data_IF_729554759643
#
_entry.id   IF_729554759643
#
_cell.length_a   1.000
_cell.length_b   1.000
_cell.length_c   1.000
_cell.angle_alpha   90.00
_cell.angle_beta   90.00
_cell.angle_gamma   90.00
#
_symmetry.space_group_name_H-M   'P 1'
#
loop_
_entity.id
_entity.type
_entity.pdbx_description
1 polymer ?
#
# COMPACT_ATOMS: atom_id res chain seq x y z
N UNK A 1 -19.46 35.35 47.84
CA UNK A 1 -18.46 37.13 47.62
C UNK A 1 -16.98 36.76 47.21
N UNK A 2 -16.71 36.75 46.30
CA UNK A 2 -15.76 38.09 45.83
C UNK A 2 -14.36 38.26 46.71
N UNK A 3 -13.55 37.94 46.74
CA UNK A 3 -12.60 38.45 45.69
C UNK A 3 -11.17 38.44 46.27
N UNK A 4 -10.24 38.42 45.16
CA UNK A 4 -8.92 37.56 45.60
C UNK A 4 -7.44 38.82 46.13
N UNK A 5 -6.39 38.45 46.36
CA UNK A 5 -4.98 38.65 45.57
C UNK A 5 -3.65 38.72 46.77
N UNK A 6 -2.98 37.65 46.15
CA UNK A 6 -1.96 38.26 45.39
C UNK A 6 -0.77 38.05 46.19
N UNK A 7 0.48 36.94 46.30
CA UNK A 7 1.89 36.60 47.37
C UNK A 7 2.29 38.39 47.25
N UNK A 8 2.07 38.63 48.75
CA UNK A 8 2.76 39.69 49.48
C UNK A 8 4.33 39.54 49.49
N UNK A 9 4.75 39.82 48.50
CA UNK A 9 6.62 39.88 48.54
C UNK A 9 7.03 41.24 49.06
N UNK A 10 7.02 40.93 50.43
CA UNK A 10 7.67 41.82 51.33
C UNK A 10 8.84 42.71 50.94
N UNK A 11 8.49 43.93 50.74
CA UNK A 11 9.36 45.04 50.43
C UNK A 11 10.02 45.47 52.08
N UNK A 12 11.38 45.37 52.15
CA UNK A 12 12.06 46.50 52.87
C UNK A 12 12.67 47.21 52.33
N UNK A 13 12.60 48.69 53.21
CA UNK A 13 13.34 49.78 52.32
C UNK A 13 14.27 49.72 53.20
N UNK A 14 15.40 49.54 52.36
CA UNK A 14 16.92 50.32 52.49
C UNK A 14 17.10 51.52 52.17
N UNK A 15 17.50 52.39 53.26
CA UNK A 15 17.62 53.52 52.52
C UNK A 15 18.84 53.67 52.38
N UNK A 16 18.81 54.53 50.94
CA UNK A 16 19.71 55.35 50.33
C UNK A 16 19.14 55.91 49.26
N UNK A 17 19.20 56.96 48.77
CA UNK A 17 18.36 58.03 47.75
C UNK A 17 19.67 57.57 46.41
N UNK A 18 18.76 56.76 45.43
CA UNK A 18 19.25 56.78 44.13
C UNK A 18 18.44 56.40 43.13
N UNK A 19 17.51 57.25 42.45
CA UNK A 19 16.39 57.11 41.51
C UNK A 19 16.95 56.05 40.15
N UNK A 20 16.70 54.98 40.47
CA UNK A 20 17.79 54.24 38.95
C UNK A 20 16.49 53.59 38.71
N UNK A 21 15.99 54.64 37.57
CA UNK A 21 14.92 54.31 36.83
C UNK A 21 15.05 52.59 36.33
N UNK A 22 14.13 51.67 35.91
CA UNK A 22 14.16 50.43 35.59
C UNK A 22 15.17 49.97 34.73
N UNK A 23 15.93 49.01 35.41
CA UNK A 23 16.33 47.70 34.30
C UNK A 23 15.90 46.87 33.65
N UNK A 24 15.28 46.84 32.24
CA UNK A 24 15.02 46.36 31.84
C UNK A 24 16.41 45.27 31.60
N UNK A 25 15.95 43.63 31.41
CA UNK A 25 17.36 43.16 32.22
C UNK A 25 17.17 42.56 30.09
N UNK A 26 17.80 42.99 29.81
CA UNK A 26 18.79 42.94 28.78
C UNK A 26 19.79 41.69 28.82
N UNK A 27 19.53 40.39 29.18
CA UNK A 27 20.35 39.41 29.06
C UNK A 27 20.55 38.98 27.44
N UNK A 28 21.76 39.34 27.22
CA UNK A 28 22.51 38.88 26.53
C UNK A 28 22.20 37.68 25.93
N UNK A 29 21.15 37.43 25.06
CA UNK A 29 20.68 36.21 24.71
C UNK A 29 21.08 35.94 23.31
N UNK A 30 22.33 34.94 23.09
CA UNK A 30 23.50 34.66 22.53
C UNK A 30 22.15 33.30 21.77
N UNK A 31 21.90 32.82 20.42
CA UNK A 31 21.43 31.90 19.79
C UNK A 31 22.05 30.72 20.32
N UNK A 32 21.74 29.58 21.52
CA UNK A 32 22.45 28.49 21.79
C UNK A 32 22.47 27.49 21.23
N UNK A 33 21.94 27.65 19.55
CA UNK A 33 21.69 26.26 18.81
C UNK A 33 21.92 26.91 17.80
N UNK A 34 22.86 26.86 17.13
CA UNK A 34 23.53 27.46 15.89
C UNK A 34 24.15 26.25 15.28
N UNK A 35 24.51 25.31 16.21
CA UNK A 35 25.20 23.85 15.51
C UNK A 35 23.87 23.46 15.16
N UNK A 36 22.88 23.28 15.54
CA UNK A 36 21.41 22.34 15.61
C UNK A 36 20.63 23.00 14.64
N UNK A 37 20.94 24.28 14.09
CA UNK A 37 20.54 24.89 13.10
C UNK A 37 21.27 24.57 11.92
N UNK A 38 22.57 24.30 12.14
CA UNK A 38 23.33 24.05 10.07
C UNK A 38 23.07 22.36 10.18
N UNK A 39 23.10 21.38 11.08
CA UNK A 39 22.01 20.54 10.97
C UNK A 39 20.74 20.25 10.17
N UNK A 40 20.13 20.83 10.96
CA UNK A 40 18.73 21.27 10.13
C UNK A 40 19.04 21.56 8.93
N UNK A 41 19.22 23.02 8.61
CA UNK A 41 19.60 23.09 6.94
C UNK A 41 20.11 21.93 6.20
N UNK A 42 21.70 21.32 6.51
CA UNK A 42 21.99 20.27 5.93
C UNK A 42 21.03 19.43 5.80
N UNK A 43 19.63 18.78 6.47
CA UNK A 43 18.71 17.18 6.47
C UNK A 43 17.89 18.17 5.33
N UNK A 44 17.32 19.69 5.36
CA UNK A 44 16.60 20.33 3.98
C UNK A 44 17.17 20.43 2.78
N UNK A 45 18.42 20.61 2.99
CA UNK A 45 19.28 20.16 1.85
C UNK A 45 19.28 19.12 1.11
N UNK A 46 19.39 18.20 1.97
CA UNK A 46 19.58 17.11 1.37
C UNK A 46 18.61 16.33 0.98
N UNK A 47 17.55 16.12 1.63
CA UNK A 47 15.79 16.06 1.23
C UNK A 47 15.59 16.71 0.23
N UNK A 48 15.82 18.02 -0.61
CA UNK A 48 15.34 18.76 -1.59
C UNK A 48 16.19 18.54 -3.25
N UNK A 49 17.46 17.78 -2.65
CA UNK A 49 18.43 17.49 -3.63
C UNK A 49 17.99 16.07 -3.78
N UNK A 50 17.37 15.47 -2.89
CA UNK A 50 16.94 13.48 -3.01
C UNK A 50 15.99 13.86 -3.63
N UNK A 51 14.74 14.71 -3.95
CA UNK A 51 13.64 14.67 -3.87
C UNK A 51 13.35 15.30 -5.28
N UNK A 52 14.10 16.40 -5.53
CA UNK A 52 14.70 16.53 -6.93
C UNK A 52 15.40 15.59 -8.36
N UNK A 53 16.51 14.88 -7.48
CA UNK A 53 17.04 13.52 -8.24
C UNK A 53 15.61 12.51 -8.42
N UNK A 54 14.71 12.34 -7.24
CA UNK A 54 13.98 11.31 -7.37
C UNK A 54 13.11 11.60 -8.64
N UNK A 55 12.27 13.26 -8.66
CA UNK A 55 11.15 13.60 -9.40
C UNK A 55 12.10 13.17 -11.16
N UNK A 56 13.11 13.76 -11.44
CA UNK A 56 13.78 14.04 -12.71
C UNK A 56 14.24 12.43 -13.20
N UNK A 57 14.16 11.45 -12.41
CA UNK A 57 14.73 9.99 -13.11
C UNK A 57 13.72 9.01 -12.66
N UNK A 58 12.89 9.54 -11.64
CA UNK A 58 12.16 8.62 -10.98
C UNK A 58 10.59 8.22 -12.10
N UNK A 59 10.26 7.09 -12.65
CA UNK A 59 8.74 6.59 -12.63
C UNK A 59 7.97 6.15 -12.12
N UNK A 60 7.33 6.62 -11.07
CA UNK A 60 6.35 5.72 -10.51
C UNK A 60 5.76 4.32 -10.60
N UNK A 61 5.19 4.37 -12.28
CA UNK A 61 4.67 3.55 -13.10
C UNK A 61 5.14 2.09 -12.76
N UNK A 62 7.01 1.81 -12.66
CA UNK A 62 7.71 0.74 -12.37
C UNK A 62 7.41 0.02 -10.84
N UNK A 63 6.78 0.53 -10.03
CA UNK A 63 6.84 0.02 -8.55
C UNK A 63 5.37 -0.66 -8.52
N UNK A 64 4.46 -0.72 -9.42
CA UNK A 64 3.26 -1.08 -9.63
C UNK A 64 3.18 -1.89 -10.96
N UNK A 65 3.46 -1.55 -12.06
CA UNK A 65 3.57 -2.08 -13.52
C UNK A 65 4.88 -3.24 -13.30
N UNK A 66 4.77 -4.00 -14.63
CA UNK A 66 5.48 -4.64 -14.94
C UNK A 66 6.11 -4.13 -16.06
N UNK A 67 7.41 -4.80 -16.48
CA UNK A 67 7.99 -4.44 -17.61
C UNK A 67 8.01 -5.70 -19.17
N UNK A 68 7.98 -5.07 -20.05
CA UNK A 68 7.92 -5.56 -21.64
C UNK A 68 9.60 -6.42 -21.54
N UNK A 69 9.26 -7.20 -22.83
CA UNK A 69 10.54 -7.55 -23.93
C UNK A 69 11.82 -6.46 -23.97
N UNK A 70 11.30 -5.41 -24.21
CA UNK A 70 12.13 -4.00 -24.49
C UNK A 70 12.45 -3.30 -23.71
N UNK A 71 11.71 -3.49 -22.12
CA UNK A 71 12.49 -2.58 -21.04
C UNK A 71 11.60 -1.63 -20.77
N UNK A 72 10.50 -1.37 -21.77
CA UNK A 72 9.36 -0.70 -21.17
C UNK A 72 8.19 -0.76 -20.09
N UNK A 73 7.73 0.41 -19.70
CA UNK A 73 6.83 -0.01 -18.50
C UNK A 73 5.78 -0.55 -18.87
N UNK A 74 4.78 -1.30 -18.41
CA UNK A 74 3.00 -0.93 -18.71
C UNK A 74 2.56 -0.20 -18.86
N UNK A 75 1.61 0.45 -19.44
CA UNK A 75 1.17 1.75 -18.76
C UNK A 75 1.68 2.79 -18.85
N UNK A 76 3.05 2.55 -19.24
CA UNK A 76 3.28 4.11 -20.02
C UNK A 76 3.37 4.68 -21.31
N UNK A 77 2.99 6.01 -21.11
CA UNK A 77 2.36 6.81 -22.75
C UNK A 77 3.98 7.13 -22.97
N UNK A 78 5.04 7.76 -22.17
CA UNK A 78 6.12 7.71 -23.09
C UNK A 78 7.38 6.74 -23.30
N UNK A 79 6.32 5.15 -23.29
CA UNK A 79 7.56 4.19 -23.99
C UNK A 79 7.16 4.45 -25.79
N UNK A 80 8.36 3.37 -25.89
CA UNK A 80 7.84 3.16 -27.55
C UNK A 80 8.17 1.91 -27.66
N UNK A 81 6.85 1.10 -27.85
CA UNK A 81 5.47 1.76 -28.64
C UNK A 81 4.79 2.36 -27.17
N UNK A 82 3.80 3.56 -27.86
CA UNK A 82 3.28 3.57 -26.25
C UNK A 82 2.55 2.81 -25.51
N UNK A 83 2.52 2.42 -24.52
CA UNK A 83 1.80 1.57 -23.62
C UNK A 83 0.55 1.98 -22.61
N UNK A 84 0.11 3.07 -23.24
CA UNK A 84 -1.27 4.00 -22.11
C UNK A 84 -1.80 3.16 -21.34
N UNK A 85 -2.57 2.09 -22.61
CA UNK A 85 -3.76 1.28 -22.60
C UNK A 85 -3.36 0.18 -22.24
N UNK A 86 -2.25 -0.26 -22.53
CA UNK A 86 -1.63 -1.39 -22.04
C UNK A 86 -1.10 -1.82 -20.21
N UNK A 87 -1.49 -2.20 -19.42
CA UNK A 87 -1.02 -1.88 -18.17
C UNK A 87 -1.21 -3.28 -17.65
N UNK A 88 -1.46 -4.58 -18.34
CA UNK A 88 -1.50 -5.77 -17.62
C UNK A 88 0.18 -6.22 -18.62
N UNK A 89 1.21 -7.01 -17.56
CA UNK A 89 2.22 -8.05 -18.01
C UNK A 89 1.87 -9.55 -18.03
N UNK A 90 1.68 -9.88 -19.47
CA UNK A 90 2.18 -11.69 -19.47
C UNK A 90 2.85 -11.89 -20.36
N UNK A 91 3.11 -12.42 -19.96
CA UNK A 91 4.72 -13.76 -20.25
C UNK A 91 4.24 -15.01 -21.16
N UNK A 92 5.46 -14.48 -22.29
CA UNK A 92 5.16 -14.97 -23.82
C UNK A 92 5.62 -16.54 -24.03
N UNK A 93 6.20 -17.20 -23.28
CA UNK A 93 7.50 -18.64 -23.57
C UNK A 93 7.17 -18.84 -22.18
N UNK A 94 5.63 -20.00 -22.04
CA UNK A 94 5.63 -20.80 -20.99
C UNK A 94 7.13 -21.81 -20.55
N UNK A 95 7.69 -22.09 -21.50
CA UNK A 95 8.98 -22.89 -21.16
C UNK A 95 9.86 -22.14 -20.15
N UNK A 96 10.02 -20.63 -20.80
CA UNK A 96 11.26 -19.74 -20.24
C UNK A 96 10.61 -19.66 -18.43
N UNK A 97 9.30 -19.52 -18.29
CA UNK A 97 8.62 -19.35 -16.96
C UNK A 97 8.63 -20.78 -16.29
N UNK A 98 8.76 -22.28 -16.89
CA UNK A 98 8.77 -23.42 -16.15
C UNK A 98 10.12 -23.02 -15.89
N UNK A 99 11.23 -22.58 -16.78
CA UNK A 99 12.58 -22.89 -16.51
C UNK A 99 13.41 -22.06 -14.91
N UNK A 100 12.01 -20.92 -14.75
CA UNK A 100 13.01 -20.12 -13.82
C UNK A 100 11.91 -20.80 -12.72
N UNK A 101 11.85 -21.30 -12.70
CA UNK A 101 11.11 -22.60 -11.49
C UNK A 101 11.97 -23.87 -10.86
N UNK A 102 12.76 -24.43 -12.20
CA UNK A 102 13.58 -25.04 -11.45
C UNK A 102 14.75 -24.84 -10.46
N UNK A 103 15.14 -25.69 -9.21
CA UNK A 103 16.30 -25.60 -8.54
C UNK A 103 17.79 -24.81 -8.88
N UNK A 104 17.55 -25.74 -9.79
CA UNK A 104 19.09 -25.66 -10.66
C UNK A 104 19.33 -25.17 -11.97
N UNK A 105 18.42 -23.98 -12.36
CA UNK A 105 18.34 -23.24 -13.44
C UNK A 105 19.12 -21.92 -12.67
N UNK A 106 19.71 -21.30 -14.09
CA UNK A 106 20.11 -19.88 -13.80
C UNK A 106 19.63 -18.96 -14.28
N UNK A 107 18.03 -19.13 -14.48
CA UNK A 107 17.06 -18.40 -15.27
C UNK A 107 16.32 -18.19 -14.33
N UNK A 108 15.68 -16.36 -14.56
CA UNK A 108 15.40 -15.80 -13.39
C UNK A 108 14.25 -15.44 -14.09
N UNK A 109 12.60 -15.61 -13.32
CA UNK A 109 11.70 -15.14 -13.93
C UNK A 109 11.57 -13.60 -14.54
N UNK A 110 12.55 -13.26 -14.05
CA UNK A 110 12.42 -11.74 -13.97
C UNK A 110 13.26 -11.63 -15.52
N UNK A 111 13.95 -12.82 -16.16
CA UNK A 111 14.54 -12.86 -17.50
C UNK A 111 13.56 -13.55 -18.37
N UNK A 112 12.48 -13.85 -18.28
CA UNK A 112 11.61 -14.12 -18.74
C UNK A 112 10.58 -13.44 -20.03
N UNK A 113 10.88 -13.82 -21.19
CA UNK A 113 10.11 -12.79 -22.36
C UNK A 113 8.13 -12.31 -21.77
N UNK A 114 8.03 -11.11 -21.73
CA UNK A 114 6.89 -10.35 -21.07
C UNK A 114 6.41 -9.47 -22.26
N UNK A 115 5.45 -9.49 -22.16
CA UNK A 115 4.46 -8.24 -23.07
C UNK A 115 3.58 -7.26 -22.16
N UNK A 116 3.22 -6.75 -22.86
CA UNK A 116 1.91 -5.48 -22.02
C UNK A 116 0.78 -5.75 -22.78
N UNK A 117 -0.42 -6.14 -22.33
CA UNK A 117 -1.86 -6.62 -22.92
C UNK A 117 -2.64 -5.49 -22.05
N UNK A 118 -3.82 -5.30 -22.67
CA UNK A 118 -5.23 -4.84 -22.15
C UNK A 118 -5.87 -5.76 -21.25
N UNK A 119 -6.09 -6.88 -21.53
CA UNK A 119 -6.66 -8.27 -21.03
C UNK A 119 -5.98 -9.11 -21.01
N UNK A 120 -5.77 -10.10 -20.03
CA UNK A 120 -5.14 -11.82 -20.16
C UNK A 120 -5.73 -12.56 -20.77
N UNK A 121 -4.83 -13.45 -21.90
CA UNK A 121 -5.29 -13.71 -22.64
C UNK A 121 -5.78 -15.12 -22.25
N UNK A 122 -7.00 -15.68 -22.54
CA UNK A 122 -7.56 -17.27 -22.20
C UNK A 122 -7.42 -17.83 -23.76
N UNK A 123 -7.24 -19.15 -23.73
CA UNK A 123 -7.59 -20.44 -24.76
C UNK A 123 -8.78 -20.71 -25.00
N UNK A 124 -8.59 -20.50 -26.30
CA UNK A 124 -10.10 -20.77 -27.02
C UNK A 124 -10.33 -22.14 -26.93
N UNK A 125 -11.82 -22.57 -27.05
CA UNK A 125 -12.03 -23.96 -26.96
C UNK A 125 -11.94 -24.36 -28.25
N UNK A 126 -12.24 -23.36 -29.32
CA UNK A 126 -12.07 -24.14 -30.93
C UNK A 126 -11.24 -23.85 -31.34
N UNK A 127 -9.99 -23.05 -31.45
CA UNK A 127 -8.62 -22.96 -31.93
C UNK A 127 -7.92 -22.70 -31.72
N UNK A 128 -7.33 -22.50 -31.83
CA UNK A 128 -5.29 -22.13 -31.13
C UNK A 128 -5.29 -20.20 -31.09
N UNK A 129 -5.36 -19.69 -30.16
CA UNK A 129 -5.30 -18.36 -29.90
C UNK A 129 -3.96 -17.94 -29.97
N UNK A 130 -3.36 -16.86 -30.22
CA UNK A 130 -1.94 -16.63 -30.47
C UNK A 130 -1.88 -15.36 -29.81
N UNK A 131 -0.78 -14.80 -28.76
CA UNK A 131 -0.19 -13.64 -28.97
C UNK A 131 0.84 -13.08 -29.50
N UNK A 132 1.08 -12.02 -30.22
CA UNK A 132 2.38 -11.86 -31.23
C UNK A 132 2.82 -10.26 -30.53
N UNK A 133 4.21 -10.66 -30.90
CA UNK A 133 4.56 -9.50 -30.43
C UNK A 133 4.20 -7.98 -31.15
N UNK A 134 4.62 -6.79 -30.59
CA UNK A 134 4.03 -5.44 -31.24
C UNK A 134 4.71 -4.98 -32.17
N UNK A 135 3.32 -5.27 -33.27
CA UNK A 135 3.63 -4.65 -35.07
C UNK A 135 4.68 -3.90 -35.70
N UNK A 136 6.04 -4.15 -34.91
CA UNK A 136 6.93 -3.81 -35.81
C UNK A 136 7.52 -4.19 -36.86
N UNK A 137 8.68 -3.45 -37.34
CA UNK A 137 9.36 -4.02 -38.76
C UNK A 137 8.86 -4.42 -39.58
N UNK A 138 8.65 -5.37 -40.34
CA UNK A 138 8.07 -5.81 -41.53
C UNK A 138 6.12 -6.17 -41.46
N UNK A 139 5.61 -5.78 -40.13
CA UNK A 139 4.65 -6.20 -39.93
C UNK A 139 3.70 -4.70 -40.16
N UNK A 140 3.34 -4.09 -41.11
CA UNK A 140 2.52 -2.66 -40.96
C UNK A 140 0.97 -2.76 -40.64
N UNK A 141 0.86 -3.51 -39.73
CA UNK A 141 -0.23 -3.17 -38.54
C UNK A 141 0.14 -1.65 -37.28
N UNK A 142 -1.43 -1.31 -37.20
CA UNK A 142 -1.03 -0.21 -35.88
C UNK A 142 -1.40 -0.58 -35.02
N UNK A 143 -0.83 -0.07 -33.26
CA UNK A 143 -0.88 -0.75 -31.99
C UNK A 143 -2.66 -0.79 -32.13
N UNK A 144 -3.43 0.09 -32.46
CA UNK A 144 -4.81 -0.53 -32.41
C UNK A 144 -5.55 -1.24 -33.12
N UNK A 145 -5.23 -1.53 -34.09
CA UNK A 145 -5.78 -2.78 -35.19
C UNK A 145 -4.85 -3.85 -34.33
N UNK A 146 -3.87 -3.88 -33.98
CA UNK A 146 -3.21 -4.98 -33.23
C UNK A 146 -3.95 -5.32 -32.17
N UNK A 147 -4.31 -4.06 -30.78
CA UNK A 147 -5.36 -4.78 -29.79
C UNK A 147 -6.46 -5.01 -30.34
N UNK A 148 -7.32 -4.92 -31.59
CA UNK A 148 -8.58 -5.30 -31.71
C UNK A 148 -8.84 -6.29 -32.65
N UNK A 149 -7.53 -6.80 -32.62
CA UNK A 149 -7.55 -8.20 -33.29
C UNK A 149 -7.10 -9.17 -32.46
N UNK A 150 -7.12 -8.66 -30.86
CA UNK A 150 -6.84 -9.76 -29.92
C UNK A 150 -5.72 -10.17 -30.05
N UNK A 151 -4.30 -9.27 -30.09
CA UNK A 151 -2.76 -9.66 -30.09
C UNK A 151 -2.39 -10.67 -31.05
N UNK A 152 -3.09 -11.26 -32.37
CA UNK A 152 -3.06 -12.20 -32.80
C UNK A 152 -3.15 -11.51 -34.65
N UNK A 153 -1.84 -11.95 -35.44
CA UNK A 153 -1.35 -11.83 -36.62
C UNK A 153 -0.79 -12.70 -37.16
N UNK A 154 -0.76 -14.15 -36.83
CA UNK A 154 -0.37 -15.16 -36.90
C UNK A 154 -0.30 -15.64 -38.22
N UNK A 155 -1.50 -15.15 -38.77
CA UNK A 155 -2.08 -15.99 -40.02
C UNK A 155 -1.71 -15.10 -41.52
N UNK A 156 -0.90 -13.66 -40.93
CA UNK A 156 0.00 -13.12 -41.52
C UNK A 156 1.20 -12.69 -41.63
N UNK A 157 1.95 -14.06 -41.16
CA UNK A 157 3.38 -14.39 -41.11
C UNK A 157 3.60 -15.41 -42.38
N UNK A 158 5.06 -14.79 -42.63
CA UNK A 158 6.05 -15.46 -43.83
C UNK A 158 5.46 -16.89 -43.24
N UNK A 159 6.04 -17.75 -44.25
CA UNK A 159 6.26 -19.21 -43.31
C UNK A 159 7.73 -19.52 -42.77
N UNK A 160 8.45 -18.69 -42.93
CA UNK A 160 10.02 -18.92 -42.11
C UNK A 160 9.42 -18.33 -40.40
N UNK A 161 8.75 -17.11 -40.55
CA UNK A 161 8.26 -16.58 -38.78
C UNK A 161 7.73 -17.88 -38.36
N UNK A 162 6.23 -18.20 -39.20
CA UNK A 162 5.86 -18.96 -38.81
C UNK A 162 6.51 -20.43 -38.20
N UNK A 163 7.46 -20.69 -38.77
CA UNK A 163 8.29 -22.03 -38.31
C UNK A 163 8.99 -21.86 -37.15
N UNK A 164 10.05 -20.68 -36.85
CA UNK A 164 10.21 -19.80 -35.70
C UNK A 164 9.41 -19.81 -34.63
N UNK A 165 8.05 -19.25 -34.54
CA UNK A 165 6.97 -19.19 -34.21
C UNK A 165 6.59 -20.41 -33.36
N UNK A 166 6.69 -21.64 -34.10
CA UNK A 166 6.37 -23.12 -33.39
C UNK A 166 7.49 -23.54 -33.21
N UNK A 167 8.63 -22.91 -32.71
CA UNK A 167 9.68 -23.50 -31.67
C UNK A 167 10.30 -22.18 -30.42
N UNK A 168 9.08 -21.37 -30.53
CA UNK A 168 8.83 -20.52 -29.38
C UNK A 168 9.70 -19.32 -28.93
N UNK A 169 10.58 -19.05 -30.58
CA UNK A 169 11.55 -17.60 -30.92
C UNK A 169 11.15 -17.24 -31.87
N UNK A 170 9.79 -16.84 -32.24
CA UNK A 170 9.17 -16.38 -33.61
C UNK A 170 8.47 -14.85 -32.56
N UNK A 171 7.74 -14.32 -33.64
CA UNK A 171 6.80 -13.12 -33.17
C UNK A 171 5.57 -13.37 -32.53
N UNK A 172 4.57 -14.99 -32.81
CA UNK A 172 3.91 -14.83 -32.03
C UNK A 172 3.94 -16.39 -31.26
N UNK A 173 3.40 -16.27 -30.02
CA UNK A 173 3.08 -17.35 -28.87
C UNK A 173 1.89 -17.92 -28.37
N UNK A 174 2.20 -19.23 -28.66
CA UNK A 174 0.70 -20.39 -28.16
C UNK A 174 -0.06 -19.51 -26.95
N UNK A 175 -1.48 -19.27 -27.02
CA UNK A 175 -1.78 -19.10 -26.12
C UNK A 175 -2.47 -20.32 -25.08
N UNK A 176 -2.13 -21.36 -24.51
CA UNK A 176 -1.92 -22.71 -24.06
C UNK A 176 -2.67 -22.68 -22.35
N UNK A 177 -2.00 -22.13 -21.58
CA UNK A 177 -2.39 -21.99 -20.17
C UNK A 177 -3.07 -20.35 -20.14
N UNK A 178 -4.81 -20.89 -19.01
CA UNK A 178 -5.26 -20.00 -18.60
C UNK A 178 -4.54 -18.27 -18.15
N UNK A 179 -5.26 -17.76 -18.28
CA UNK A 179 -4.33 -16.51 -17.07
C UNK A 179 -5.52 -15.92 -16.43
N UNK A 180 -4.97 -15.51 -15.47
CA UNK A 180 -5.96 -14.02 -14.67
C UNK A 180 -5.14 -12.95 -13.91
N UNK A 181 -5.46 -11.69 -14.48
CA UNK A 181 -5.17 -10.96 -13.44
C UNK A 181 -5.15 -10.86 -12.22
N UNK A 182 -3.96 -10.83 -11.97
CA UNK A 182 -2.95 -10.38 -10.18
C UNK A 182 -2.38 -9.70 -10.24
N UNK A 183 -2.67 -8.47 -9.69
CA UNK A 183 -1.81 -6.95 -9.56
C UNK A 183 -0.67 -6.91 -10.96
N UNK A 184 -1.47 -6.70 -11.92
CA UNK A 184 -1.27 -6.03 -13.27
C UNK A 184 -0.34 -6.96 -13.86
N UNK A 185 -0.72 -8.43 -13.53
CA UNK A 185 0.67 -9.06 -14.53
C UNK A 185 -0.28 -10.73 -14.18
N UNK A 186 -0.46 -11.46 -15.82
CA UNK A 186 -1.20 -12.45 -16.08
C UNK A 186 -0.69 -13.55 -15.69
N UNK A 187 -1.11 -14.18 -14.31
CA UNK A 187 -0.47 -15.38 -13.60
C UNK A 187 -1.39 -16.69 -14.22
N UNK A 188 -0.80 -17.49 -15.01
CA UNK A 188 -1.18 -19.05 -15.29
C UNK A 188 -2.21 -19.31 -13.66
N UNK A 189 -3.09 -20.22 -13.99
CA UNK A 189 -3.91 -20.19 -13.19
C UNK A 189 -4.31 -21.95 -12.65
N UNK A 190 -4.21 -22.58 -13.88
CA UNK A 190 -4.36 -23.56 -14.19
C UNK A 190 -3.39 -24.41 -15.12
N UNK A 191 -3.67 -26.08 -15.48
CA UNK A 191 -3.24 -26.81 -16.42
C UNK A 191 -3.48 -26.10 -17.90
N UNK A 192 -2.43 -26.37 -18.77
CA UNK A 192 -2.67 -26.45 -20.06
C UNK A 192 -3.68 -27.08 -20.33
N UNK A 193 -4.49 -26.28 -21.38
CA UNK A 193 -6.24 -26.14 -22.17
C UNK A 193 -5.52 -27.94 -22.95
N UNK A 194 -6.38 -29.20 -23.02
CA UNK A 194 -5.46 -29.95 -23.83
C UNK A 194 -6.29 -29.76 -25.30
N UNK A 195 -6.99 -29.22 -25.92
CA UNK A 195 -7.42 -28.79 -27.07
C UNK A 195 -6.44 -27.89 -27.85
N UNK A 196 -6.02 -26.92 -26.70
CA UNK A 196 -4.63 -25.98 -27.57
C UNK A 196 -3.54 -26.48 -27.78
N UNK A 197 -3.54 -27.82 -26.93
CA UNK A 197 -2.45 -27.84 -26.60
C UNK A 197 -2.13 -29.21 -27.91
N UNK A 198 -3.16 -29.99 -28.29
CA UNK A 198 -3.56 -31.07 -29.47
C UNK A 198 -3.24 -30.21 -30.54
N UNK A 199 -3.89 -28.65 -30.84
CA UNK A 199 -3.54 -28.11 -31.90
C UNK A 199 -1.97 -27.77 -32.13
N UNK A 200 -1.41 -27.38 -30.85
CA UNK A 200 -0.09 -26.98 -31.23
C UNK A 200 0.74 -28.40 -31.45
N UNK A 201 0.65 -29.26 -30.97
CA UNK A 201 1.37 -30.25 -31.04
C UNK A 201 0.79 -30.92 -33.06
N UNK A 202 -0.24 -30.62 -33.42
CA UNK A 202 -0.78 -30.73 -34.47
C UNK A 202 -0.04 -30.26 -35.85
N UNK A 203 0.56 -28.74 -35.51
CA UNK A 203 1.08 -27.70 -36.07
C UNK A 203 2.74 -27.79 -36.22
N UNK A 204 3.43 -29.04 -35.27
CA UNK A 204 4.73 -29.22 -35.04
C UNK A 204 5.11 -28.19 -34.36
N UNK A 205 4.61 -27.54 -32.84
CA UNK A 205 5.19 -27.23 -32.16
C UNK A 205 6.23 -28.00 -31.29
N UNK A 206 6.90 -27.06 -30.54
CA UNK A 206 8.04 -27.55 -29.63
C UNK A 206 7.25 -28.17 -28.30
N UNK A 207 7.87 -29.18 -27.43
CA UNK A 207 7.47 -29.79 -26.84
C UNK A 207 7.65 -28.69 -25.25
N UNK A 208 6.43 -28.34 -24.74
CA UNK A 208 5.85 -27.67 -23.66
C UNK A 208 5.93 -28.22 -22.64
N UNK A 209 6.51 -27.93 -21.16
CA UNK A 209 6.47 -28.35 -20.10
C UNK A 209 4.90 -28.22 -19.34
N UNK A 210 3.75 -29.17 -19.30
CA UNK A 210 2.92 -28.93 -18.80
C UNK A 210 3.35 -29.47 -17.09
N UNK A 211 4.34 -29.69 -16.38
CA UNK A 211 4.47 -29.93 -15.11
C UNK A 211 3.99 -28.56 -14.25
N UNK A 212 3.20 -28.22 -13.55
CA UNK A 212 3.07 -27.04 -12.53
C UNK A 212 4.31 -27.05 -11.97
N UNK A 213 5.48 -26.48 -11.88
CA UNK A 213 6.25 -26.08 -11.38
C UNK A 213 6.16 -24.71 -11.12
N UNK A 214 4.80 -23.84 -11.98
CA UNK A 214 4.57 -22.69 -11.97
C UNK A 214 4.20 -22.03 -10.95
N UNK A 215 3.45 -22.69 -9.50
CA UNK A 215 3.06 -22.22 -8.49
C UNK A 215 4.51 -22.20 -7.64
N UNK A 216 4.85 -23.05 -7.53
CA UNK A 216 6.14 -22.69 -6.30
C UNK A 216 7.41 -21.33 -7.17
N UNK A 217 7.15 -21.24 -8.34
CA UNK A 217 8.61 -20.54 -8.66
C UNK A 217 7.66 -18.99 -9.10
N UNK A 218 6.24 -18.83 -9.19
CA UNK A 218 6.10 -17.90 -9.68
C UNK A 218 5.71 -17.18 -7.98
N UNK A 219 5.16 -17.96 -6.58
CA UNK A 219 5.35 -18.04 -5.22
C UNK A 219 6.97 -17.39 -4.91
N UNK A 220 7.87 -18.20 -4.93
CA UNK A 220 9.14 -18.09 -4.81
C UNK A 220 9.70 -16.67 -5.44
N UNK A 221 9.53 -16.28 -6.42
CA UNK A 221 10.05 -14.85 -7.20
C UNK A 221 9.40 -13.70 -6.70
N UNK A 222 7.47 -13.98 -6.40
CA UNK A 222 6.57 -12.85 -5.93
C UNK A 222 7.52 -13.10 -4.66
N UNK A 223 7.63 -13.60 -3.48
CA UNK A 223 8.38 -13.94 -2.56
C UNK A 223 9.68 -13.02 -1.96
N UNK A 224 10.32 -12.34 -3.17
CA UNK A 224 11.45 -12.10 -3.13
C UNK A 224 10.63 -10.46 -2.66
N UNK A 225 12.28 -9.98 -1.47
CA UNK A 225 12.12 -8.56 -0.78
C UNK A 225 12.18 -7.31 -1.21
N UNK A 226 11.75 -7.66 -3.13
CA UNK A 226 11.77 -6.29 -3.69
C UNK A 226 10.19 -6.76 -4.13
N UNK A 227 9.87 -8.08 -4.73
CA UNK A 227 8.47 -7.59 -4.84
C UNK A 227 7.59 -8.12 -4.11
N UNK A 228 7.81 -7.83 -2.52
CA UNK A 228 6.65 -7.35 -1.31
C UNK A 228 6.71 -6.03 -1.87
N UNK A 229 7.56 -5.41 -1.60
CA UNK A 229 7.49 -3.69 -2.04
C UNK A 229 6.14 -3.57 -2.96
N UNK A 230 6.70 -4.09 -4.38
CA UNK A 230 5.72 -3.97 -5.13
C UNK A 230 4.27 -3.91 -5.12
N UNK A 231 3.98 -5.06 -4.29
CA UNK A 231 2.55 -5.46 -3.82
C UNK A 231 2.00 -4.91 -3.13
N UNK A 232 2.70 -4.54 -1.94
CA UNK A 232 1.98 -3.21 -1.12
C UNK A 232 1.94 -1.56 -2.27
N UNK A 233 2.46 -1.58 -2.61
CA UNK A 233 2.10 -0.72 -3.50
C UNK A 233 1.29 -0.74 -4.60
N UNK A 234 0.70 -2.11 -5.45
CA UNK A 234 -0.51 -2.16 -6.02
C UNK A 234 -1.62 -2.43 -5.07
N UNK A 235 -1.57 -2.98 -3.85
CA UNK A 235 -2.57 -2.75 -2.92
C UNK A 235 -2.91 -1.21 -2.27
N UNK A 236 -2.07 -0.42 -2.51
CA UNK A 236 -1.97 1.26 -2.28
C UNK A 236 -2.81 1.83 -3.26
N UNK A 237 -2.49 1.21 -4.65
CA UNK A 237 -2.99 1.63 -5.76
C UNK A 237 -4.44 1.47 -5.99
N UNK A 238 -4.83 -0.25 -5.80
CA UNK A 238 -6.59 -0.22 -5.39
C UNK A 238 -7.14 0.25 -4.19
N UNK A 239 -6.62 0.43 -3.39
CA UNK A 239 -7.26 0.64 -2.17
C UNK A 239 -6.97 2.31 -1.62
N UNK A 240 -6.65 3.07 -2.67
CA UNK A 240 -6.21 4.94 -2.62
C UNK A 240 -7.34 5.47 -2.33
N UNK A 241 -9.12 4.84 -2.64
CA UNK A 241 -9.96 5.58 -2.18
C UNK A 241 -10.43 5.11 -0.91
N UNK A 242 -10.41 4.22 -0.53
CA UNK A 242 -10.69 4.11 0.81
C UNK A 242 -9.68 4.33 2.07
N UNK A 243 -8.42 4.29 1.62
CA UNK A 243 -7.53 5.15 2.38
C UNK A 243 -7.60 6.82 2.41
N UNK A 244 -8.18 7.38 1.63
CA UNK A 244 -8.67 8.79 1.71
C UNK A 244 -10.11 8.36 2.51
N UNK A 245 -11.21 8.40 2.48
CA UNK A 245 -12.26 8.23 2.81
C UNK A 245 -12.17 7.51 4.49
N UNK A 246 -11.42 6.39 4.98
CA UNK A 246 -11.29 5.99 6.25
C UNK A 246 -10.10 7.09 6.77
N UNK A 247 -8.74 7.15 5.92
CA UNK A 247 -7.89 7.85 6.90
C UNK A 247 -7.88 9.40 6.86
N UNK A 248 -8.72 9.73 5.76
CA UNK A 248 -8.45 11.24 5.32
C UNK A 248 -9.63 11.64 6.35
N UNK A 249 -11.00 11.65 4.91
CA UNK A 249 -12.34 12.33 5.86
C UNK A 249 -12.77 12.12 7.15
N UNK A 250 -12.90 10.73 7.08
CA UNK A 250 -13.77 10.30 8.20
C UNK A 250 -12.56 10.55 10.13
N UNK A 251 -11.53 10.37 10.26
CA UNK A 251 -11.06 10.85 11.36
C UNK A 251 -11.42 12.48 11.48
N UNK A 252 -11.12 13.62 9.94
CA UNK A 252 -11.59 14.65 10.20
C UNK A 252 -12.86 14.91 10.66
N UNK A 253 -14.34 14.45 10.41
CA UNK A 253 -15.34 14.56 10.70
C UNK A 253 -15.84 14.02 11.96
N UNK A 254 -15.09 13.13 12.47
CA UNK A 254 -15.11 12.63 13.79
C UNK A 254 -14.49 13.45 14.49
N UNK A 255 -13.31 14.06 14.52
CA UNK A 255 -12.88 15.12 14.84
C UNK A 255 -13.79 16.19 15.42
N UNK A 256 -14.34 16.77 14.49
CA UNK A 256 -15.31 17.93 14.53
C UNK A 256 -16.57 17.37 15.42
N UNK A 257 -17.13 16.28 15.35
CA UNK A 257 -18.03 15.88 16.27
C UNK A 257 -17.79 15.33 17.41
N UNK A 258 -16.58 15.14 17.55
CA UNK A 258 -16.22 15.04 19.17
C UNK A 258 -15.85 16.53 19.71
N UNK A 259 -15.41 17.33 19.02
CA UNK A 259 -15.25 19.14 19.77
C UNK A 259 -16.93 19.45 19.94
N UNK A 260 -17.55 18.87 19.14
CA UNK A 260 -19.13 19.26 19.66
C UNK A 260 -19.84 18.78 20.18
N UNK A 261 -19.15 17.69 20.58
CA UNK A 261 -20.06 16.24 21.86
C UNK A 261 -19.10 17.03 23.07
N UNK A 262 -18.22 17.17 23.01
CA UNK A 262 -17.26 18.21 24.49
C UNK A 262 -18.28 19.48 24.43
N UNK A 263 -18.70 20.20 23.36
CA UNK A 263 -19.50 21.73 23.35
C UNK A 263 -21.01 21.26 24.53
N UNK A 264 -21.62 20.15 23.64
CA UNK A 264 -22.75 19.76 23.95
C UNK A 264 -23.42 18.86 25.45
N UNK A 265 -22.43 17.96 25.67
CA UNK A 265 -22.18 16.58 26.44
C UNK A 265 -21.17 16.60 27.54
N UNK A 266 -20.51 17.94 27.34
CA UNK A 266 -19.12 17.75 28.57
C UNK A 266 -19.14 16.57 29.41
N UNK A 267 -20.56 16.63 30.47
CA UNK A 267 -20.68 15.70 31.72
C UNK A 267 -20.96 14.28 30.80
N UNK A 268 -21.36 13.43 29.52
CA UNK A 268 -21.36 12.32 29.00
C UNK A 268 -20.17 11.74 28.19
N UNK A 269 -19.40 13.02 27.86
CA UNK A 269 -18.17 12.31 27.01
C UNK A 269 -17.26 11.65 27.59
N UNK A 270 -16.92 11.77 28.71
CA UNK A 270 -15.83 10.63 29.65
C UNK A 270 -16.39 9.52 29.70
N UNK A 271 -17.76 9.23 30.20
CA UNK A 271 -18.31 8.01 29.74
C UNK A 271 -18.66 7.20 28.59
N UNK A 272 -18.87 8.09 27.38
CA UNK A 272 -19.09 7.61 26.02
C UNK A 272 -17.29 6.69 25.83
N UNK A 273 -16.53 7.92 25.97
CA UNK A 273 -14.97 7.28 25.48
C UNK A 273 -14.40 6.15 26.51
N UNK A 274 -15.07 5.89 28.06
CA UNK A 274 -14.67 4.80 28.47
C UNK A 274 -15.52 3.96 27.94
N UNK A 275 -17.08 3.68 27.73
CA UNK A 275 -17.65 2.52 27.23
C UNK A 275 -16.99 2.08 26.19
N UNK A 276 -16.77 3.12 25.06
CA UNK A 276 -16.26 3.21 23.51
C UNK A 276 -15.00 2.12 23.54
N UNK A 277 -13.84 2.63 24.48
CA UNK A 277 -12.52 2.10 24.54
C UNK A 277 -12.89 0.70 25.33
N UNK A 278 -14.06 0.32 26.17
CA UNK A 278 -14.06 -1.22 26.59
C UNK A 278 -14.91 -1.78 25.74
N UNK A 279 -15.92 -1.38 24.58
CA UNK A 279 -16.16 -2.15 23.93
C UNK A 279 -15.49 -2.67 22.92
N UNK A 280 -14.60 -1.78 22.41
CA UNK A 280 -13.56 -1.73 21.10
C UNK A 280 -12.30 -2.74 21.60
N UNK A 281 -11.85 -2.63 22.85
CA UNK A 281 -10.94 -4.05 23.54
C UNK A 281 -12.01 -5.59 23.76
N UNK A 282 -13.32 -5.61 24.00
CA UNK A 282 -13.94 -6.27 23.88
C UNK A 282 -13.84 -7.43 22.67
N UNK A 283 -14.27 -6.51 21.42
CA UNK A 283 -14.27 -6.78 19.89
C UNK A 283 -12.89 -7.28 19.68
N UNK A 284 -11.86 -6.88 19.96
CA UNK A 284 -10.63 -6.65 19.69
C UNK A 284 -10.38 -8.33 20.14
N UNK A 285 -10.11 -8.19 21.56
CA UNK A 285 -10.58 -9.57 22.12
C UNK A 285 -11.28 -11.07 21.25
N UNK A 286 -12.04 -10.49 21.49
CA UNK A 286 -13.20 -11.40 20.47
C UNK A 286 -12.61 -11.81 19.37
N UNK A 287 -12.04 -10.96 18.51
CA UNK A 287 -12.01 -11.68 17.11
C UNK A 287 -10.17 -12.68 17.06
N UNK A 288 -9.67 -11.98 17.88
CA UNK A 288 -8.67 -13.28 18.30
C UNK A 288 -8.87 -14.42 19.06
N UNK A 289 -9.70 -14.70 19.88
CA UNK A 289 -10.40 -15.75 19.80
C UNK A 289 -11.48 -16.82 19.24
N UNK A 290 -11.95 -15.93 18.24
CA UNK A 290 -12.23 -16.76 16.93
C UNK A 290 -11.20 -17.02 16.30
N UNK A 291 -10.10 -16.62 15.76
CA UNK A 291 -8.99 -16.96 14.97
C UNK A 291 -8.09 -17.84 16.04
N UNK A 292 -8.05 -18.19 17.32
CA UNK A 292 -7.40 -19.07 17.93
C UNK A 292 -8.13 -20.48 17.63
N UNK A 293 -9.52 -20.57 17.05
CA UNK A 293 -10.29 -21.37 17.05
C UNK A 293 -10.83 -22.10 18.17
N UNK A 294 -11.18 -21.06 19.79
CA UNK A 294 -11.30 -21.30 20.76
C UNK A 294 -13.07 -21.38 20.88
N UNK A 295 -13.85 -20.82 19.83
CA UNK A 295 -15.16 -20.53 19.73
C UNK A 295 -15.13 -21.23 18.38
N UNK A 296 -16.30 -22.26 18.42
CA UNK A 296 -16.39 -23.58 17.55
C UNK A 296 -16.66 -22.38 15.99
N UNK A 297 -16.76 -23.13 14.99
CA UNK A 297 -17.24 -22.54 13.76
C UNK A 297 -18.23 -22.32 13.17
N UNK A 298 -18.98 -23.31 13.96
CA UNK A 298 -20.55 -23.55 13.59
C UNK A 298 -21.86 -22.23 14.09
N UNK A 299 -21.04 -21.84 15.16
CA UNK A 299 -21.79 -20.10 15.20
C UNK A 299 -21.78 -19.29 14.55
N UNK A 300 -20.93 -19.00 13.60
CA UNK A 300 -20.09 -17.82 13.18
C UNK A 300 -20.42 -17.38 11.80
N UNK A 301 -20.43 -19.06 10.75
CA UNK A 301 -20.63 -18.96 9.77
C UNK A 301 -21.56 -18.12 8.68
N UNK A 302 -22.31 -17.77 9.06
CA UNK A 302 -24.14 -17.20 8.74
C UNK A 302 -23.15 -15.35 8.67
N UNK A 303 -22.11 -15.25 9.31
CA UNK A 303 -22.08 -13.74 9.51
C UNK A 303 -20.45 -13.18 9.03
N UNK A 304 -19.90 -13.94 8.61
CA UNK A 304 -18.35 -13.80 8.19
C UNK A 304 -17.99 -13.93 6.44
N UNK A 305 -19.14 -15.01 5.95
CA UNK A 305 -18.92 -15.37 4.51
C UNK A 305 -18.04 -16.64 4.79
N UNK A 306 -18.19 -17.78 3.48
CA UNK A 306 -17.32 -19.17 3.80
C UNK A 306 -15.72 -19.03 3.53
N UNK A 307 -15.10 -19.40 4.94
CA UNK A 307 -13.96 -19.10 4.41
C UNK A 307 -12.87 -20.18 3.19
N UNK A 308 -12.35 -19.33 2.78
CA UNK A 308 -11.42 -20.01 1.76
C UNK A 308 -11.00 -21.43 2.23
N UNK A 309 -11.24 -23.08 1.83
CA UNK A 309 -10.55 -24.17 2.22
C UNK A 309 -9.05 -24.13 1.74
N UNK A 310 -8.26 -23.31 1.76
CA UNK A 310 -6.95 -23.36 1.17
C UNK A 310 -5.86 -22.38 2.55
N UNK A 311 -6.42 -22.13 3.68
CA UNK A 311 -5.58 -21.74 4.61
C UNK A 311 -5.37 -22.57 5.55
N UNK A 312 -4.98 -23.32 4.91
CA UNK A 312 -3.81 -24.45 6.13
C UNK A 312 -2.53 -23.04 7.14
N UNK A 313 -3.05 -22.77 8.25
CA UNK A 313 -2.35 -22.79 9.23
C UNK A 313 -1.69 -23.34 9.86
N UNK A 314 0.03 -23.25 9.36
CA UNK A 314 0.84 -24.27 10.29
C UNK A 314 0.63 -23.87 11.69
N UNK A 315 0.62 -25.22 12.50
CA UNK A 315 1.03 -25.77 14.16
C UNK A 315 1.46 -24.54 14.56
N UNK A 316 2.71 -23.76 13.91
CA UNK A 316 3.65 -22.87 14.91
C UNK A 316 2.50 -21.56 14.32
N UNK A 317 2.40 -20.92 14.09
CA UNK A 317 1.14 -19.85 13.59
C UNK A 317 -0.19 -20.09 14.61
N UNK A 318 -0.47 -20.97 14.92
CA UNK A 318 -1.37 -21.12 15.75
C UNK A 318 -1.33 -20.91 16.83
N UNK A 319 -0.04 -21.44 17.26
CA UNK A 319 0.64 -20.91 18.90
C UNK A 319 0.88 -19.42 19.06
N UNK A 320 1.18 -18.44 17.72
CA UNK A 320 1.77 -17.18 17.88
C UNK A 320 0.02 -16.50 18.80
N UNK A 321 -0.47 -16.99 17.44
CA UNK A 321 -1.79 -16.65 17.53
C UNK A 321 -2.68 -16.60 19.34
N UNK A 322 -2.80 -17.85 19.61
CA UNK A 322 -2.73 -18.08 20.89
C UNK A 322 -2.51 -17.71 21.91
N UNK A 323 -0.88 -17.22 21.96
CA UNK A 323 0.27 -16.43 23.10
C UNK A 323 -0.86 -14.73 22.73
N UNK A 324 -0.91 -14.62 21.53
CA UNK A 324 -1.45 -13.37 21.43
C UNK A 324 -2.92 -13.14 22.19
N UNK A 325 -3.58 -14.50 21.83
CA UNK A 325 -5.41 -14.09 22.72
C UNK A 325 -4.98 -13.60 24.08
N UNK A 326 -4.23 -14.55 24.91
CA UNK A 326 -3.88 -14.83 26.45
C UNK A 326 -3.46 -13.41 26.61
N UNK A 327 -2.59 -12.54 25.60
CA UNK A 327 -2.41 -11.51 25.98
C UNK A 327 -3.34 -10.10 26.30
N UNK A 328 -4.10 -10.98 25.16
CA UNK A 328 -5.44 -9.19 24.80
C UNK A 328 -6.25 -9.41 25.94
N UNK A 329 -5.91 -10.50 26.64
CA UNK A 329 -7.00 -11.12 27.98
C UNK A 329 -6.62 -10.54 28.88
N UNK A 330 -5.47 -10.63 29.11
CA UNK A 330 -4.35 -9.74 30.28
C UNK A 330 -4.79 -8.24 30.16
N UNK A 331 -4.75 -7.58 29.12
CA UNK A 331 -4.93 -6.21 28.75
C UNK A 331 -6.29 -5.48 29.21
N UNK A 332 -7.45 -6.76 28.31
CA UNK A 332 -8.73 -6.56 28.60
C UNK A 332 -9.33 -6.52 30.04
N UNK A 333 -9.14 -7.72 30.80
CA UNK A 333 -8.89 -7.95 32.48
C UNK A 333 -8.45 -6.37 33.26
N UNK A 334 -7.28 -5.83 32.81
CA UNK A 334 -6.41 -4.67 33.45
C UNK A 334 -7.17 -3.90 32.90
N UNK A 335 -7.13 -3.68 31.73
CA UNK A 335 -8.46 -2.20 31.07
C UNK A 335 -9.67 -2.18 31.82
N UNK A 336 -10.68 -2.94 32.24
CA UNK A 336 -11.64 -3.33 32.31
C UNK A 336 -11.81 -2.62 34.10
N UNK A 337 -10.87 -3.01 34.75
CA UNK A 337 -10.25 -3.12 36.23
C UNK A 337 -9.82 -1.71 36.82
N UNK A 338 -9.28 -1.25 35.75
CA UNK A 338 -8.58 0.22 35.72
C UNK A 338 -9.85 1.14 35.21
N UNK A 339 -10.75 1.02 34.78
CA UNK A 339 -11.73 2.11 34.10
C UNK A 339 -12.88 1.81 35.01
N UNK A 340 -12.93 0.69 36.12
CA UNK A 340 -13.81 0.88 37.17
C UNK A 340 -13.01 1.72 38.16
N UNK A 341 -11.87 1.55 38.53
CA UNK A 341 -10.88 2.04 39.77
C UNK A 341 -11.54 3.81 39.45
N UNK A 342 -11.27 3.78 38.04
CA UNK A 342 -10.85 5.62 37.95
C UNK A 342 -12.13 6.31 37.59
N UNK A 343 -13.50 5.34 37.84
CA UNK A 343 -14.84 6.08 38.20
C UNK A 343 -14.67 7.14 39.06
N UNK A 344 -14.32 7.33 40.10
CA UNK A 344 -14.24 8.55 41.53
C UNK A 344 -13.78 9.23 40.45
N UNK A 345 -12.55 9.42 39.91
CA UNK A 345 -11.24 10.56 39.54
C UNK A 345 -12.47 11.05 38.35
N UNK A 346 -13.12 10.25 37.27
CA UNK A 346 -13.71 11.00 35.94
C UNK A 346 -14.97 11.97 36.86
N UNK A 347 -15.64 11.08 37.67
CA UNK A 347 -16.47 12.41 38.64
C UNK A 347 -15.83 13.74 38.56
N UNK A 348 -14.49 13.45 39.15
CA UNK A 348 -13.87 15.29 40.09
C UNK A 348 -13.65 15.50 38.49
N UNK A 349 -13.14 15.11 37.19
CA UNK A 349 -12.41 15.37 36.31
C UNK A 349 -14.03 16.09 35.57
N UNK A 350 -14.85 16.17 35.69
CA UNK A 350 -15.79 16.08 34.91
C UNK A 350 -16.16 17.66 34.81
N UNK A 351 -15.63 18.24 36.33
CA UNK A 351 -15.92 19.74 36.53
C UNK A 351 -15.00 20.55 35.87
N UNK A 352 -13.65 20.31 35.82
CA UNK A 352 -12.78 21.00 34.80
C UNK A 352 -12.73 20.94 33.92
N UNK A 353 -13.28 19.77 32.85
CA UNK A 353 -13.81 19.69 31.66
C UNK A 353 -15.20 20.42 31.01
N UNK A 354 -16.20 21.21 31.87
CA UNK A 354 -17.10 22.07 31.67
C UNK A 354 -16.38 22.96 31.73
N UNK A 355 -15.31 24.09 32.19
CA UNK A 355 -14.84 25.11 32.47
C UNK A 355 -13.98 25.09 30.78
N UNK A 356 -13.11 24.28 30.64
CA UNK A 356 -12.93 23.98 29.17
C UNK A 356 -13.76 23.92 27.66
N UNK A 357 -14.97 23.63 28.35
CA UNK A 357 -15.91 23.33 27.01
C UNK A 357 -16.39 24.75 26.70
N UNK A 358 -17.06 25.63 28.17
CA UNK A 358 -17.27 26.82 28.21
C UNK A 358 -16.58 27.96 27.01
N UNK A 359 -15.04 27.70 27.35
CA UNK A 359 -14.09 28.05 27.06
C UNK A 359 -14.53 28.21 25.08
N UNK A 360 -14.10 26.71 24.47
CA UNK A 360 -14.57 26.12 22.88
C UNK A 360 -15.55 26.74 22.90
N UNK A 361 -16.59 27.02 23.40
CA UNK A 361 -17.72 27.95 23.08
C UNK A 361 -17.94 29.11 22.64
N UNK A 362 -16.86 29.91 23.34
CA UNK A 362 -16.47 31.45 22.96
C UNK A 362 -15.64 31.49 22.13
N UNK A 363 -15.01 30.39 22.09
CA UNK A 363 -13.89 30.65 20.64
C UNK A 363 -13.72 29.92 20.06
N UNK A 364 -15.00 30.16 18.87
CA UNK A 364 -15.52 29.39 17.62
C UNK A 364 -14.31 29.18 16.73
N UNK A 365 -12.98 30.13 16.69
CA UNK A 365 -11.66 29.86 16.22
C UNK A 365 -11.40 28.36 16.34
N UNK A 366 -11.27 28.31 17.37
CA UNK A 366 -11.06 26.93 18.11
C UNK A 366 -11.59 25.62 17.50
N UNK A 367 -12.91 25.46 16.96
CA UNK A 367 -13.48 24.25 16.44
C UNK A 367 -13.17 24.35 14.90
N UNK A 368 -12.04 25.19 14.23
CA UNK A 368 -11.62 25.29 13.31
C UNK A 368 -10.16 24.90 13.04
N UNK A 369 -9.77 25.49 14.28
CA UNK A 369 -8.37 25.13 14.18
C UNK A 369 -7.39 23.77 14.04
N UNK A 370 -8.40 22.66 14.02
CA UNK A 370 -7.74 20.89 13.41
C UNK A 370 -7.46 21.11 12.56
N UNK A 371 -8.74 21.37 11.67
CA UNK A 371 -8.50 21.32 10.18
C UNK A 371 -7.19 22.09 9.41
N UNK A 372 -6.59 22.84 10.32
CA UNK A 372 -5.05 23.60 9.39
C UNK A 372 -4.72 22.90 9.12
N UNK A 373 -3.42 22.25 10.61
CA UNK A 373 -2.33 21.29 10.81
C UNK A 373 -2.95 20.54 10.15
N UNK A 374 -4.01 19.95 10.27
CA UNK A 374 -4.35 18.60 9.20
C UNK A 374 -4.11 18.83 7.69
N UNK A 375 -4.65 19.86 7.22
CA UNK A 375 -4.44 20.38 5.82
C UNK A 375 -2.89 20.33 5.44
N UNK A 376 -2.20 21.42 6.24
CA UNK A 376 -0.77 21.19 5.80
C UNK A 376 -0.07 19.77 6.17
N UNK A 377 -0.35 19.28 6.95
CA UNK A 377 0.50 17.84 7.34
C UNK A 377 -0.21 16.54 6.06
N UNK A 378 -1.55 16.98 5.71
CA UNK A 378 -1.94 16.30 4.32
C UNK A 378 -1.38 16.63 2.93
N UNK A 379 -0.89 18.00 2.85
CA UNK A 379 -0.37 18.65 2.13
C UNK A 379 1.29 17.65 2.00
N UNK A 380 1.95 17.89 3.06
CA UNK A 380 3.44 18.11 3.37
C UNK A 380 3.46 16.29 3.37
N UNK A 381 2.39 15.54 3.53
CA UNK A 381 2.83 13.66 3.12
C UNK A 381 2.55 13.04 1.66
N UNK A 382 2.17 13.89 0.86
CA UNK A 382 1.49 13.77 0.08
C UNK A 382 2.47 14.17 -0.89
N UNK A 383 3.19 14.94 -0.70
CA UNK A 383 4.20 16.18 -1.39
C UNK A 383 5.75 14.61 -1.30
N UNK A 384 6.17 14.52 0.04
CA UNK A 384 7.05 13.17 0.96
C UNK A 384 6.82 11.68 0.12
N UNK A 385 5.57 11.63 0.22
CA UNK A 385 5.02 10.54 -0.56
C UNK A 385 5.66 9.90 -2.03
N UNK A 386 5.11 11.22 -2.35
CA UNK A 386 5.23 11.65 -4.01
C UNK A 386 6.76 11.55 -4.35
N UNK A 387 7.57 11.85 -3.80
CA UNK A 387 9.18 12.02 -3.95
C UNK A 387 9.74 10.74 -3.31
N UNK A 388 9.18 10.33 -2.63
CA UNK A 388 9.81 8.99 -2.43
C UNK A 388 9.34 7.76 -3.08
N UNK A 389 8.02 7.66 -3.68
CA UNK A 389 7.96 6.66 -4.27
C UNK A 389 9.25 7.07 -5.76
N UNK A 390 8.92 8.23 -6.38
CA UNK A 390 9.82 8.65 -7.52
C UNK A 390 11.42 8.31 -7.40
N UNK A 391 12.07 8.58 -6.47
CA UNK A 391 13.13 8.25 -5.57
C UNK A 391 13.27 6.69 -5.78
N UNK A 392 11.84 5.90 -5.00
CA UNK A 392 12.33 4.07 -5.34
C UNK A 392 12.27 3.47 -6.55
N UNK A 393 11.67 4.63 -7.49
CA UNK A 393 11.89 4.06 -8.98
C UNK A 393 12.72 4.55 -9.59
N UNK A 394 13.66 5.56 -9.90
CA UNK A 394 14.84 5.98 -9.93
C UNK A 394 16.10 4.32 -10.32
N UNK A 395 16.22 4.66 -11.13
CA UNK A 395 16.72 3.58 -11.88
C UNK A 395 17.03 2.92 -13.09
N UNK A 396 18.04 2.62 -13.80
CA UNK A 396 18.09 2.29 -15.30
C UNK A 396 17.73 1.01 -15.26
N UNK A 397 16.79 0.50 -16.59
CA UNK A 397 16.92 -1.24 -16.36
C UNK A 397 17.38 -1.32 -17.73
N UNK A 398 18.39 -2.52 -17.16
CA UNK A 398 19.57 -2.87 -18.30
C UNK A 398 19.17 -4.33 -18.83
N UNK A 399 18.95 -4.15 -20.03
CA UNK A 399 18.86 -5.19 -20.86
C UNK A 399 19.72 -6.49 -20.34
N UNK A 400 19.54 -7.98 -20.51
CA UNK A 400 20.69 -8.79 -20.80
C UNK A 400 21.13 -8.81 -21.55
N UNK A 401 22.20 -8.81 -22.68
CA UNK A 401 22.40 -9.25 -23.76
C UNK A 401 22.61 -10.92 -24.05
#
# INVERSE_FOLDING_TARGET
MRGPLGPVIGRYPSSDGSTQMGGIIRHNRKCRDVAFLVFFIAFWVAMVVNSSFGFNQGNPLRLTFGLDYKGNVCGDKHANPGLRELELRYWLNPNQVYQSGLKDSQFNLANARSICLLDCPTPSDDSLSWVCDYPEGEIRLSMDDWIDRNYDYFEFLTPEMRNTSLQLQGPCYPVIFPSVNVYWSCQFIARASNMSLRHWQQMGGVKINEDIVIDKSIHRSINARSSVLKRYMADIGKSWPVLIVCGGLLPLFLSVIWLLLIRHFVAAMPWITVALFNVLIISVTMFYYLKAGWIGNDAISPIIGEHDPYTHVYGRELNHIRAVAVLMTSIMVVSILASLAIVSRILMATSVLKVAAKVIGEVQALIIFPVIPYAILAVFYMFWLSATLHLFSSGQVIQNN
#
